data_IF_295824531208
#
_entry.id   IF_295824531208
#
_cell.length_a   1.000
_cell.length_b   1.000
_cell.length_c   1.000
_cell.angle_alpha   90.00
_cell.angle_beta   90.00
_cell.angle_gamma   90.00
#
_symmetry.space_group_name_H-M   'P 1'
#
loop_
_entity.id
_entity.type
_entity.pdbx_description
1 polymer ?
#
# COMPACT_ATOMS: atom_id res chain seq x y z
N UNK A 1 14.10 -35.54 2.89
CA UNK A 1 14.22 -37.05 2.42
C UNK A 1 15.53 -36.86 1.04
N UNK A 2 15.98 -37.70 1.10
CA UNK A 2 16.82 -38.16 -0.50
C UNK A 2 16.35 -38.30 -1.60
N UNK A 3 14.63 -37.75 -1.72
CA UNK A 3 14.23 -38.36 -2.84
C UNK A 3 13.21 -37.32 -3.38
N UNK A 4 13.91 -36.03 -2.95
CA UNK A 4 13.29 -34.77 -3.61
C UNK A 4 11.94 -34.62 -3.33
N UNK A 5 11.33 -35.37 -2.11
CA UNK A 5 9.94 -34.57 -2.31
C UNK A 5 9.71 -34.37 -0.60
N UNK A 6 10.68 -34.79 -0.25
CA UNK A 6 10.84 -34.94 1.35
C UNK A 6 11.66 -33.89 1.94
N UNK A 7 10.89 -32.83 2.59
CA UNK A 7 12.17 -32.07 2.95
C UNK A 7 13.39 -32.54 3.73
N UNK A 8 14.47 -31.64 3.68
CA UNK A 8 15.90 -31.87 3.47
C UNK A 8 16.01 -32.56 5.42
N UNK A 9 17.06 -33.74 5.36
CA UNK A 9 16.98 -34.11 7.18
C UNK A 9 18.89 -33.45 7.42
N UNK A 10 19.11 -33.02 8.69
CA UNK A 10 20.27 -32.67 9.26
C UNK A 10 20.69 -33.66 9.26
N UNK A 11 22.17 -34.60 8.56
CA UNK A 11 22.89 -35.94 8.62
C UNK A 11 24.12 -35.82 9.19
N UNK A 12 24.63 -34.72 9.42
CA UNK A 12 26.53 -34.59 9.94
C UNK A 12 26.13 -34.59 11.63
N UNK A 13 26.47 -36.13 11.87
CA UNK A 13 26.22 -36.85 13.54
C UNK A 13 25.25 -37.74 13.81
N UNK A 14 24.36 -37.87 12.62
CA UNK A 14 22.69 -38.19 12.77
C UNK A 14 21.79 -37.73 12.75
N UNK A 15 20.55 -37.96 12.23
CA UNK A 15 19.11 -37.83 11.71
C UNK A 15 18.84 -36.58 12.76
N UNK A 16 18.50 -35.75 12.59
CA UNK A 16 18.28 -34.54 13.60
C UNK A 16 17.28 -33.63 13.37
N UNK A 17 15.84 -33.52 13.55
CA UNK A 17 14.87 -33.02 12.98
C UNK A 17 14.41 -31.58 13.88
N UNK A 18 14.80 -31.47 14.91
CA UNK A 18 14.98 -30.49 16.17
C UNK A 18 16.09 -29.40 16.83
N UNK A 19 17.16 -29.54 15.45
CA UNK A 19 18.61 -29.08 15.87
C UNK A 19 18.12 -27.07 15.05
N UNK A 20 17.56 -26.59 16.08
CA UNK A 20 17.17 -25.52 16.24
C UNK A 20 18.20 -24.81 15.86
N UNK A 21 19.57 -24.50 15.76
CA UNK A 21 20.32 -23.64 15.40
C UNK A 21 20.61 -23.09 13.73
N UNK A 22 21.37 -22.21 13.73
CA UNK A 22 21.54 -21.69 11.98
C UNK A 22 22.00 -22.47 11.43
N UNK A 23 23.00 -23.93 11.97
CA UNK A 23 23.21 -24.61 10.89
C UNK A 23 22.01 -25.95 10.69
N UNK A 24 21.05 -26.27 11.26
CA UNK A 24 20.19 -26.90 11.25
C UNK A 24 18.95 -26.66 10.42
N UNK A 25 18.87 -25.46 11.02
CA UNK A 25 17.54 -24.64 9.78
C UNK A 25 18.21 -24.28 8.63
N UNK A 26 19.35 -25.01 7.41
CA UNK A 26 19.70 -25.21 6.54
C UNK A 26 18.83 -26.15 6.04
N UNK A 27 18.96 -26.98 6.70
CA UNK A 27 17.36 -28.32 6.68
C UNK A 27 16.11 -28.12 6.94
N UNK A 28 14.97 -28.72 5.88
CA UNK A 28 13.79 -28.71 5.87
C UNK A 28 12.93 -28.85 6.76
N UNK A 29 13.69 -30.57 7.43
CA UNK A 29 12.79 -30.62 8.51
C UNK A 29 13.01 -30.25 9.85
N UNK A 30 14.01 -29.21 10.04
CA UNK A 30 14.30 -28.35 11.19
C UNK A 30 13.47 -27.47 10.90
N UNK A 31 13.60 -26.75 9.91
CA UNK A 31 12.53 -25.36 9.31
C UNK A 31 10.99 -25.70 9.54
N UNK A 32 10.70 -26.86 9.44
CA UNK A 32 9.77 -27.53 9.61
C UNK A 32 9.15 -27.64 10.87
N UNK A 33 9.82 -28.36 11.83
CA UNK A 33 9.83 -27.95 13.08
C UNK A 33 9.77 -26.53 14.13
N UNK A 34 10.64 -26.20 13.59
CA UNK A 34 10.36 -24.71 13.84
C UNK A 34 9.06 -23.60 13.70
N UNK A 35 9.13 -23.82 12.32
CA UNK A 35 7.50 -22.95 12.03
C UNK A 35 6.55 -23.48 12.69
N UNK A 36 6.27 -25.08 12.85
CA UNK A 36 5.41 -25.85 13.99
C UNK A 36 5.67 -25.44 15.18
N UNK A 37 6.85 -24.74 15.66
CA UNK A 37 6.48 -24.69 17.59
C UNK A 37 6.23 -23.20 17.37
N UNK A 38 6.84 -22.16 16.47
CA UNK A 38 5.96 -20.65 16.58
C UNK A 38 4.64 -20.66 16.28
N UNK A 39 4.15 -21.49 15.54
CA UNK A 39 2.69 -21.66 15.41
C UNK A 39 1.88 -22.00 16.56
N UNK A 40 2.60 -22.98 17.18
CA UNK A 40 2.16 -23.26 18.66
C UNK A 40 2.11 -22.56 19.82
N UNK A 41 3.40 -22.02 19.67
CA UNK A 41 3.85 -20.90 20.88
C UNK A 41 2.37 -20.31 20.52
N UNK A 42 2.17 -19.27 19.57
CA UNK A 42 1.26 -18.20 19.13
C UNK A 42 -0.36 -18.86 19.22
N UNK A 43 -0.43 -20.25 19.40
CA UNK A 43 -1.78 -20.66 19.75
C UNK A 43 -1.87 -20.62 21.20
N UNK A 44 -0.64 -21.20 21.66
CA UNK A 44 -0.45 -21.04 23.33
C UNK A 44 -0.38 -20.08 23.97
N UNK A 45 -0.13 -18.75 23.35
CA UNK A 45 -0.60 -17.42 23.89
C UNK A 45 -1.89 -17.34 23.47
N UNK A 46 -2.63 -17.51 22.55
CA UNK A 46 -4.34 -16.97 23.08
C UNK A 46 -4.87 -18.22 24.01
N UNK A 47 -4.71 -19.55 23.68
CA UNK A 47 -6.01 -19.99 23.82
C UNK A 47 -5.64 -20.61 25.56
N UNK A 48 -4.00 -20.34 26.23
CA UNK A 48 -4.05 -20.62 27.62
C UNK A 48 -3.56 -19.42 28.18
N UNK A 49 -2.64 -18.66 27.50
CA UNK A 49 -2.22 -17.39 28.30
C UNK A 49 -2.89 -16.40 28.40
N UNK A 50 -4.41 -16.17 27.39
CA UNK A 50 -4.94 -15.35 27.12
C UNK A 50 -4.83 -13.97 26.87
N UNK A 51 -3.81 -14.02 25.87
CA UNK A 51 -3.55 -12.97 25.39
C UNK A 51 -4.37 -12.06 24.10
N UNK A 52 -4.99 -11.24 24.48
CA UNK A 52 -5.49 -10.28 23.59
C UNK A 52 -5.46 -10.62 22.08
N UNK A 53 -4.15 -9.81 22.10
CA UNK A 53 -3.53 -9.75 20.37
C UNK A 53 -2.41 -10.10 20.55
N UNK A 54 -1.62 -10.76 19.62
CA UNK A 54 -1.03 -11.67 19.66
C UNK A 54 0.34 -10.47 18.41
N UNK A 55 0.16 -9.53 17.76
CA UNK A 55 0.18 -8.68 16.79
C UNK A 55 0.05 -7.37 16.94
N UNK A 56 1.46 -6.31 17.47
CA UNK A 56 0.90 -5.29 17.83
C UNK A 56 -0.67 -4.63 16.56
N UNK A 57 -1.43 -4.60 17.17
CA UNK A 57 -2.18 -3.66 16.02
C UNK A 57 -1.67 -2.81 15.18
N UNK A 58 -2.06 -3.10 13.80
CA UNK A 58 -1.51 -2.09 12.57
C UNK A 58 -1.97 -0.62 12.68
N UNK A 59 -1.00 0.16 12.89
CA UNK A 59 -0.49 1.55 13.00
C UNK A 59 -1.97 2.14 11.86
N UNK A 60 -2.73 2.56 12.16
CA UNK A 60 -3.54 3.77 11.73
C UNK A 60 -2.37 4.54 10.61
N UNK A 61 -3.01 4.86 9.65
CA UNK A 61 -2.31 5.79 8.24
C UNK A 61 -2.20 6.96 9.52
N UNK A 62 -1.06 7.76 9.67
CA UNK A 62 -0.83 9.01 9.92
C UNK A 62 -1.78 10.15 8.98
N UNK A 63 -2.95 11.10 9.14
CA UNK A 63 -3.30 12.02 8.46
C UNK A 63 -5.15 11.60 8.59
N UNK A 64 -6.19 12.35 8.30
CA UNK A 64 -7.05 12.12 8.00
C UNK A 64 -7.80 11.96 6.09
N UNK A 65 -6.31 11.72 5.18
CA UNK A 65 -6.97 11.99 3.48
C UNK A 65 -7.33 13.45 3.34
N UNK A 66 -7.10 14.09 3.75
CA UNK A 66 -7.62 15.62 3.57
C UNK A 66 -6.52 16.22 3.00
N UNK A 67 -6.85 17.50 2.14
CA UNK A 67 -5.59 18.55 1.41
C UNK A 67 -4.94 18.93 3.02
N UNK A 68 -5.48 19.50 4.20
CA UNK A 68 -4.86 20.11 5.06
C UNK A 68 -4.17 19.00 6.09
N UNK A 69 -4.76 17.76 5.89
CA UNK A 69 -3.81 16.45 6.63
C UNK A 69 -4.42 14.98 5.66
N UNK A 70 -3.28 15.00 5.23
CA UNK A 70 -3.36 14.35 4.27
C UNK A 70 -3.06 12.87 4.42
N UNK A 71 -3.03 11.15 4.56
CA UNK A 71 -2.44 10.29 4.39
C UNK A 71 -0.75 10.18 3.91
N UNK A 72 -0.05 9.97 5.25
CA UNK A 72 1.21 9.84 4.79
C UNK A 72 2.04 8.65 4.28
N UNK A 73 2.76 8.67 3.23
CA UNK A 73 3.26 7.56 2.83
C UNK A 73 4.43 7.54 3.28
N UNK A 74 4.67 6.59 4.56
CA UNK A 74 6.01 6.77 4.99
C UNK A 74 7.84 6.15 4.09
N UNK A 75 7.08 5.33 3.53
CA UNK A 75 7.90 4.16 2.60
C UNK A 75 7.75 4.30 1.24
N UNK A 76 8.03 3.46 0.40
CA UNK A 76 7.91 2.51 -0.85
C UNK A 76 8.43 1.44 -0.89
N UNK A 77 7.91 0.33 -1.22
CA UNK A 77 6.78 0.53 -2.04
C UNK A 77 5.63 0.45 -1.05
N UNK A 78 4.60 1.53 -1.32
CA UNK A 78 3.45 1.57 -0.46
C UNK A 78 1.76 1.15 -1.40
N UNK A 79 0.75 0.64 -0.35
CA UNK A 79 -0.59 0.20 -0.69
C UNK A 79 -1.49 0.94 0.44
N UNK A 80 -2.54 1.09 -0.08
CA UNK A 80 -3.87 1.67 0.50
C UNK A 80 -4.81 1.00 -0.07
N UNK A 81 -5.86 0.22 0.70
CA UNK A 81 -7.13 0.34 0.51
C UNK A 81 -7.91 1.78 0.91
N UNK A 82 -8.88 2.13 -0.07
CA UNK A 82 -9.15 3.66 0.89
C UNK A 82 -10.62 3.33 0.16
N UNK A 83 -11.51 4.21 0.38
CA UNK A 83 -12.71 4.04 -0.23
C UNK A 83 -13.59 6.09 -0.51
N UNK A 84 -13.61 6.48 -1.25
CA UNK A 84 -14.03 8.30 -1.78
C UNK A 84 -15.01 8.35 -1.65
N UNK A 85 -16.07 7.67 -1.15
CA UNK A 85 -17.45 7.30 -1.02
C UNK A 85 -17.62 7.75 0.92
N UNK A 86 -16.41 7.79 1.90
CA UNK A 86 -16.45 7.74 3.42
C UNK A 86 -15.83 9.49 3.46
N UNK A 87 -14.94 9.70 2.13
CA UNK A 87 -14.34 11.46 2.07
C UNK A 87 -15.46 12.16 2.25
N UNK A 88 -15.23 12.84 3.16
CA UNK A 88 -15.79 14.54 2.96
C UNK A 88 -15.26 15.59 2.29
N UNK A 89 -13.82 15.46 1.79
CA UNK A 89 -13.15 16.43 0.96
C UNK A 89 -13.51 16.19 -0.06
N UNK A 90 -13.79 17.64 -1.06
CA UNK A 90 -14.40 17.98 -2.32
C UNK A 90 -13.46 19.25 -2.32
N UNK A 91 -12.26 19.30 -3.04
CA UNK A 91 -11.90 21.13 -3.31
C UNK A 91 -11.50 21.16 -4.51
N UNK A 92 -11.00 20.17 -5.20
CA UNK A 92 -10.04 20.17 -6.64
C UNK A 92 -11.60 19.37 -7.79
N UNK A 93 -12.11 20.71 -8.41
CA UNK A 93 -13.32 19.97 -9.17
C UNK A 93 -12.42 19.62 -10.64
N UNK A 94 -11.37 20.47 -10.63
CA UNK A 94 -10.44 20.35 -12.37
C UNK A 94 -9.11 21.01 -12.28
N UNK A 95 -8.17 19.75 -12.27
CA UNK A 95 -6.68 19.90 -11.95
C UNK A 95 -5.72 21.07 -13.35
N UNK A 96 -6.46 21.95 -13.34
CA UNK A 96 -5.57 23.15 -14.06
C UNK A 96 -3.98 23.01 -14.51
N UNK A 97 -3.29 22.55 -13.60
CA UNK A 97 -2.34 22.39 -13.63
C UNK A 97 -1.78 21.21 -15.18
N UNK A 98 -2.46 20.26 -14.99
CA UNK A 98 -2.43 19.22 -16.21
C UNK A 98 -3.41 19.45 -16.92
N UNK A 99 -3.60 20.88 -17.10
CA UNK A 99 -4.99 21.33 -18.28
C UNK A 99 -6.17 20.29 -18.44
N UNK A 100 -6.39 19.74 -17.17
CA UNK A 100 -7.00 18.74 -17.30
C UNK A 100 -8.99 19.80 -17.42
N UNK A 101 -9.73 19.06 -18.11
CA UNK A 101 -11.34 18.89 -18.93
C UNK A 101 -12.50 18.37 -18.22
N UNK A 102 -11.81 17.24 -17.63
CA UNK A 102 -12.85 16.47 -17.09
C UNK A 102 -13.61 16.86 -15.62
N UNK A 103 -14.90 16.30 -15.15
CA UNK A 103 -15.17 16.95 -13.83
C UNK A 103 -14.81 15.83 -12.73
N UNK A 104 -13.88 16.23 -11.86
CA UNK A 104 -13.68 16.09 -11.03
C UNK A 104 -13.92 16.76 -9.47
N UNK A 105 -15.20 16.61 -9.62
CA UNK A 105 -16.30 17.78 -8.48
C UNK A 105 -16.45 16.62 -7.33
N UNK A 106 -16.18 15.39 -7.06
CA UNK A 106 -16.37 14.46 -6.63
C UNK A 106 -15.79 14.55 -5.21
N UNK A 107 -15.90 13.43 -4.84
CA UNK A 107 -14.98 13.63 -3.10
C UNK A 107 -13.68 12.53 -3.83
N UNK A 108 -12.81 13.03 -2.79
CA UNK A 108 -11.26 12.74 -3.06
C UNK A 108 -10.58 12.88 -1.41
N UNK A 109 -9.35 12.06 -1.98
CA UNK A 109 -8.49 11.41 -0.55
C UNK A 109 -7.01 11.77 -0.75
N UNK A 110 -7.08 12.71 -0.21
CA UNK A 110 -5.13 12.91 -0.28
C UNK A 110 -4.05 11.87 0.20
N UNK A 111 -2.95 11.85 -0.45
CA UNK A 111 -1.89 11.20 0.28
C UNK A 111 -0.48 11.95 -0.18
N UNK A 112 0.61 12.26 0.56
CA UNK A 112 1.79 12.93 0.63
C UNK A 112 3.17 12.00 1.06
N UNK A 113 3.78 12.31 0.43
CA UNK A 113 5.02 11.88 0.18
C UNK A 113 6.45 12.72 0.56
N UNK A 114 7.27 12.72 1.29
CA UNK A 114 8.93 13.81 1.31
C UNK A 114 9.39 12.68 0.50
N UNK A 115 10.25 13.24 -0.46
CA UNK A 115 11.13 12.65 -0.85
C UNK A 115 12.44 13.58 -0.88
N UNK A 116 13.47 12.62 -0.93
CA UNK A 116 14.67 12.94 -0.44
C UNK A 116 15.43 13.37 -1.40
N UNK A 117 15.51 12.05 -2.38
CA UNK A 117 16.38 11.61 -3.64
C UNK A 117 15.56 11.55 -4.66
N UNK A 118 15.95 11.47 -6.42
CA UNK A 118 14.92 11.64 -7.45
C UNK A 118 14.72 10.32 -7.17
N UNK A 119 13.08 10.03 -7.27
CA UNK A 119 13.00 8.09 -7.70
C UNK A 119 11.44 8.84 -8.70
N UNK A 120 11.60 7.51 -9.58
CA UNK A 120 10.83 7.17 -10.84
C UNK A 120 9.75 6.04 -9.91
N UNK A 121 7.92 6.57 -9.86
CA UNK A 121 7.37 5.77 -9.65
C UNK A 121 6.21 5.51 -10.37
N UNK A 122 5.95 4.17 -10.14
CA UNK A 122 4.40 4.10 -10.67
C UNK A 122 3.48 3.96 -9.75
N UNK A 123 2.29 5.11 -10.06
CA UNK A 123 0.86 5.40 -8.74
C UNK A 123 0.03 4.88 -9.83
N UNK A 124 -0.75 3.77 -9.41
CA UNK A 124 -1.77 3.30 -10.31
C UNK A 124 -3.21 3.18 -8.72
N UNK A 125 -4.27 3.05 -9.08
CA UNK A 125 -5.27 2.65 -8.65
C UNK A 125 -6.27 1.69 -9.26
N UNK A 126 -6.67 0.88 -8.60
CA UNK A 126 -7.70 -0.12 -8.77
C UNK A 126 -9.04 -0.56 -8.04
N UNK A 127 -9.89 -0.06 -8.71
CA UNK A 127 -11.61 0.10 -7.93
C UNK A 127 -12.00 -1.12 -9.27
N UNK A 128 -13.52 -0.85 -8.80
CA UNK A 128 -14.38 -2.01 -9.57
C UNK A 128 -15.88 -1.38 -9.42
N UNK A 129 -16.28 -2.32 -10.71
CA UNK A 129 -17.81 -2.20 -11.06
C UNK A 129 -17.84 -0.57 -11.71
N UNK A 130 -18.76 0.38 -11.63
CA UNK A 130 -19.10 1.72 -11.67
C UNK A 130 -18.04 2.93 -10.90
N UNK A 131 -16.92 2.50 -10.16
CA UNK A 131 -16.56 3.41 -9.77
C UNK A 131 -15.38 3.81 -10.37
N UNK A 132 -15.03 5.21 -10.61
CA UNK A 132 -14.14 5.43 -11.62
C UNK A 132 -13.22 6.85 -10.65
N UNK A 133 -11.79 6.01 -10.46
CA UNK A 133 -11.41 7.03 -9.22
C UNK A 133 -9.91 7.51 -10.09
N UNK A 134 -9.58 8.78 -10.50
CA UNK A 134 -8.42 9.06 -11.04
C UNK A 134 -7.29 9.69 -9.92
N UNK A 135 -6.36 8.94 -10.39
CA UNK A 135 -5.15 9.79 -9.51
C UNK A 135 -4.42 10.76 -10.43
N UNK A 136 -3.63 11.82 -9.29
CA UNK A 136 -3.49 12.97 -9.39
C UNK A 136 -2.01 12.98 -8.92
N UNK A 137 -0.90 12.95 -9.61
CA UNK A 137 0.46 13.68 -8.99
C UNK A 137 0.50 15.43 -8.85
N UNK A 138 0.39 15.93 -7.56
CA UNK A 138 0.83 16.89 -7.37
C UNK A 138 2.25 17.37 -6.44
N UNK A 139 2.73 18.82 -7.29
CA UNK A 139 4.22 19.08 -6.79
C UNK A 139 4.08 19.69 -5.71
N UNK A 140 4.52 19.84 -4.61
CA UNK A 140 4.97 21.35 -3.64
C UNK A 140 3.47 21.41 -2.61
N UNK A 141 2.38 21.77 -3.36
CA UNK A 141 1.02 21.66 -2.80
C UNK A 141 -0.22 20.64 -2.98
N UNK A 142 -1.17 21.32 -2.80
CA UNK A 142 -2.64 20.13 -2.94
C UNK A 142 -3.51 21.50 -3.31
N UNK A 143 -3.10 21.65 -4.56
CA UNK A 143 -4.10 22.45 -5.32
C UNK A 143 -3.82 22.42 -6.78
N UNK A 144 -5.30 22.83 -7.40
CA UNK A 144 -5.07 22.80 -9.03
C UNK A 144 -3.80 22.52 -9.88
N UNK A 145 -3.28 24.01 -9.49
CA UNK A 145 -2.29 23.90 -10.57
C UNK A 145 -0.73 23.73 -10.21
N UNK A 146 -0.59 22.78 -9.38
CA UNK A 146 0.26 22.08 -9.03
C UNK A 146 0.09 20.36 -9.05
N UNK A 147 -1.27 20.94 -10.15
CA UNK A 147 -0.72 19.04 -10.75
C UNK A 147 0.43 19.15 -11.98
N UNK A 148 0.72 17.89 -12.17
CA UNK A 148 1.79 17.60 -13.21
C UNK A 148 1.50 16.66 -14.15
N UNK A 149 0.71 15.78 -13.59
CA UNK A 149 0.68 14.24 -14.01
C UNK A 149 -1.15 13.94 -13.74
N UNK A 150 -1.69 13.14 -14.54
CA UNK A 150 -2.84 12.76 -14.19
C UNK A 150 -3.48 11.63 -15.45
N UNK A 151 -4.52 10.46 -14.62
CA UNK A 151 -4.58 9.08 -15.42
C UNK A 151 -5.61 8.75 -14.27
N UNK A 152 -7.05 8.32 -14.97
CA UNK A 152 -7.64 7.62 -14.84
C UNK A 152 -7.56 6.03 -14.08
N UNK A 153 -6.17 5.67 -14.39
CA UNK A 153 -6.11 4.07 -13.66
C UNK A 153 -4.57 4.55 -13.08
N UNK A 154 -3.37 4.74 -13.91
CA UNK A 154 -2.34 5.07 -13.42
C UNK A 154 -1.19 5.94 -14.13
N UNK A 155 0.09 6.60 -13.47
CA UNK A 155 0.73 7.35 -13.90
C UNK A 155 2.20 7.09 -13.34
N UNK A 156 3.01 6.95 -14.73
CA UNK A 156 4.75 6.71 -14.31
C UNK A 156 5.44 8.75 -13.65
N UNK A 157 5.67 8.81 -12.95
CA UNK A 157 6.02 9.95 -12.40
C UNK A 157 7.47 9.79 -11.69
N UNK A 158 8.32 10.83 -12.27
CA UNK A 158 9.83 11.25 -11.44
C UNK A 158 9.68 11.88 -10.20
N UNK A 159 9.48 11.22 -9.13
CA UNK A 159 9.56 12.65 -8.14
C UNK A 159 10.96 12.95 -7.39
N UNK A 160 10.78 14.41 -7.91
CA UNK A 160 11.95 15.04 -7.42
C UNK A 160 12.38 15.50 -5.85
N UNK A 161 13.19 15.98 -5.12
CA UNK A 161 13.38 16.10 -3.61
C UNK A 161 12.56 17.30 -3.66
N UNK A 162 11.49 16.98 -2.67
CA UNK A 162 10.64 17.96 -2.00
C UNK A 162 9.29 17.25 -1.87
N UNK A 163 8.63 17.61 -1.38
CA UNK A 163 6.82 16.83 -0.99
C UNK A 163 5.98 16.94 -2.17
N UNK A 164 5.67 15.85 -2.21
CA UNK A 164 4.48 15.51 -3.20
C UNK A 164 3.33 14.60 -2.78
N UNK A 165 2.31 15.20 -3.59
CA UNK A 165 0.71 14.83 -2.74
C UNK A 165 0.47 13.84 -4.50
N UNK A 166 -0.20 12.85 -3.78
CA UNK A 166 -1.50 12.06 -4.97
C UNK A 166 -2.72 12.35 -4.07
N UNK A 167 -3.67 13.15 -5.40
CA UNK A 167 -5.29 12.99 -5.18
C UNK A 167 -6.07 12.12 -5.73
N UNK A 168 -6.59 11.34 -4.95
CA UNK A 168 -7.23 10.31 -6.06
C UNK A 168 -9.02 10.83 -5.63
N UNK A 169 -9.17 11.00 -6.69
CA UNK A 169 -10.38 12.19 -7.20
C UNK A 169 -11.71 11.06 -7.86
N UNK A 170 -13.21 11.47 -7.32
CA UNK A 170 -14.10 10.97 -7.92
C UNK A 170 -14.39 11.33 -8.99
N UNK A 171 -14.06 10.87 -10.49
CA UNK A 171 -14.65 11.26 -11.73
C UNK A 171 -16.27 11.16 -11.55
N UNK A 172 -16.82 12.65 -12.58
CA UNK A 172 -17.86 13.11 -11.84
C UNK A 172 -18.40 12.66 -13.63
N UNK A 173 -19.67 11.72 -14.18
CA UNK A 173 -19.95 11.03 -15.29
C UNK A 173 -20.75 12.33 -15.86
N UNK A 174 -21.23 12.30 -17.39
CA UNK A 174 -21.99 13.18 -17.93
C UNK A 174 -23.40 13.86 -17.56
N UNK A 175 -23.91 12.46 -17.05
CA UNK A 175 -25.14 12.00 -16.21
C UNK A 175 -24.78 13.08 -15.22
N UNK A 176 -24.26 13.91 -14.69
CA UNK A 176 -23.42 14.00 -12.93
C UNK A 176 -23.57 13.22 -11.79
N UNK A 177 -23.05 11.81 -12.29
CA UNK A 177 -23.18 10.56 -11.24
C UNK A 177 -21.91 10.57 -10.73
N UNK A 178 -21.49 10.77 -9.71
CA UNK A 178 -20.40 10.61 -8.70
C UNK A 178 -20.04 9.30 -8.68
N UNK A 179 -18.73 8.88 -9.30
CA UNK A 179 -18.80 7.37 -9.57
C UNK A 179 -17.74 6.96 -8.47
N UNK A 180 -18.26 7.26 -7.63
CA UNK A 180 -17.00 7.17 -6.15
C UNK A 180 -17.35 5.59 -5.49
N UNK A 181 -16.17 5.35 -4.68
CA UNK A 181 -16.32 4.23 -3.81
C UNK A 181 -14.98 3.06 -4.01
N UNK A 182 -14.49 2.09 -3.45
CA UNK A 182 -13.67 1.61 -2.91
C UNK A 182 -12.76 1.31 -3.85
N UNK A 183 -11.29 2.05 -3.50
CA UNK A 183 -10.29 1.69 -4.28
C UNK A 183 -9.16 1.12 -3.71
N UNK A 184 -8.10 -0.05 -4.28
CA UNK A 184 -6.67 0.36 -3.86
C UNK A 184 -5.96 1.08 -4.56
N UNK A 185 -4.99 1.96 -3.92
CA UNK A 185 -4.30 2.36 -4.35
C UNK A 185 -2.10 1.80 -4.21
N UNK A 186 -1.50 2.02 -5.25
CA UNK A 186 -0.28 1.42 -4.99
C UNK A 186 0.56 2.48 -5.57
N UNK A 187 1.72 2.73 -5.26
CA UNK A 187 3.01 3.48 -5.14
C UNK A 187 4.17 2.45 -5.35
N UNK A 188 5.11 1.91 -6.88
CA UNK A 188 5.81 1.23 -6.76
C UNK A 188 7.15 2.09 -7.10
N UNK A 189 8.23 1.33 -6.80
CA UNK A 189 9.32 1.94 -7.71
C UNK A 189 9.60 1.46 -8.62
N UNK A 190 10.05 2.24 -10.21
CA UNK A 190 10.32 1.74 -11.16
C UNK A 190 11.95 1.21 -10.92
N UNK A 191 12.68 0.00 -11.11
CA UNK A 191 13.70 0.02 -11.58
C UNK A 191 14.06 0.02 -12.76
N UNK A 192 15.48 1.04 -12.68
CA UNK A 192 16.41 1.47 -14.20
C UNK A 192 16.74 0.34 -14.93
#
# INVERSE_FOLDING_TARGET
GGDSTHPSVYTPNGEKGCLLTADGLAYGYNVRNWVTLEALSRAKDVLVDDEEFLDAPAGHMDGTGTHTDPYIVGSLPFTHIGDTSKSSERRISQYTGCSATQNESGPEVYYAIDVTDTVTVSAFVLDRGNVDIDVHALQGTADANSCVQRNHIGITETLTPGRWYFALDTFVDESNVELKGEYMFALLVEED
#
